data_IF_836779373927
#
_entry.id   IF_836779373927
#
_cell.length_a   1.000
_cell.length_b   1.000
_cell.length_c   1.000
_cell.angle_alpha   90.00
_cell.angle_beta   90.00
_cell.angle_gamma   90.00
#
_symmetry.space_group_name_H-M   'P 1'
#
loop_
_entity.id
_entity.type
_entity.pdbx_description
1 polymer ?
#
# COMPACT_ATOMS: atom_id res chain seq x y z
N UNK A 1 -2.93 -3.59 18.36
CA UNK A 1 -1.52 -3.27 17.87
C UNK A 1 -0.83 -2.15 18.60
N UNK A 2 0.25 -1.87 18.47
CA UNK A 2 1.19 -0.68 18.83
C UNK A 2 1.94 -1.41 19.66
N UNK A 3 3.25 -0.41 19.63
CA UNK A 3 4.91 -0.35 20.67
C UNK A 3 4.84 -0.23 21.81
N UNK A 4 4.95 -0.67 22.36
CA UNK A 4 5.51 -0.08 24.30
C UNK A 4 4.78 -1.57 24.83
N UNK A 5 4.83 -1.39 26.33
CA UNK A 5 4.78 -2.67 27.26
C UNK A 5 3.25 -3.35 26.73
N UNK A 6 2.42 -2.34 26.41
CA UNK A 6 0.94 -2.54 26.48
C UNK A 6 0.43 -2.84 24.86
N UNK A 7 0.44 -4.05 24.41
CA UNK A 7 -0.19 -3.78 22.86
C UNK A 7 -1.66 -4.87 23.23
N UNK A 8 -2.60 -4.54 22.40
CA UNK A 8 -4.03 -4.52 22.27
C UNK A 8 -4.13 -5.01 20.77
N UNK A 9 -5.41 -5.85 21.60
CA UNK A 9 -5.75 -6.64 19.67
C UNK A 9 -6.69 -5.23 19.17
N UNK A 10 -6.85 -5.41 17.82
CA UNK A 10 -7.57 -4.50 17.21
C UNK A 10 -9.08 -5.37 16.99
N UNK A 11 -9.97 -4.07 17.17
CA UNK A 11 -11.48 -4.83 17.16
C UNK A 11 -11.50 -4.43 15.53
N UNK A 12 -12.59 -5.62 15.15
CA UNK A 12 -13.22 -4.76 13.98
C UNK A 12 -14.52 -3.96 14.26
N UNK A 13 -14.46 -3.29 13.39
CA UNK A 13 -15.40 -1.91 13.29
C UNK A 13 -16.82 -2.16 12.81
N UNK A 14 -16.29 -3.23 11.66
CA UNK A 14 -17.74 -3.49 10.70
C UNK A 14 -17.30 -4.50 9.95
N UNK A 15 -18.29 -5.25 9.02
CA UNK A 15 -17.90 -6.33 8.46
C UNK A 15 -17.04 -6.18 7.40
N UNK A 16 -18.31 -4.96 7.03
CA UNK A 16 -17.22 -4.42 5.71
C UNK A 16 -17.69 -3.04 5.34
N UNK A 17 -16.70 -1.86 5.11
CA UNK A 17 -16.51 -0.22 4.61
C UNK A 17 -16.76 -0.32 3.10
N UNK A 18 -18.08 0.25 2.40
CA UNK A 18 -18.03 0.33 1.34
C UNK A 18 -16.50 1.73 1.21
N UNK A 19 -16.63 1.85 -0.37
CA UNK A 19 -14.98 2.78 -0.37
C UNK A 19 -15.71 3.99 -0.40
N UNK A 20 -17.41 4.27 -0.55
CA UNK A 20 -17.88 5.88 -0.91
C UNK A 20 -17.37 6.07 1.10
N UNK A 21 -17.40 5.33 1.98
CA UNK A 21 -17.31 5.35 3.60
C UNK A 21 -16.42 5.29 3.69
N UNK A 22 -15.00 5.08 3.36
CA UNK A 22 -13.81 4.97 3.88
C UNK A 22 -13.22 6.23 4.78
N UNK A 23 -13.20 7.63 4.18
CA UNK A 23 -12.73 8.75 4.34
C UNK A 23 -13.54 8.98 5.57
N UNK A 24 -15.05 9.22 5.04
CA UNK A 24 -15.90 9.44 6.24
C UNK A 24 -15.65 8.56 7.78
N UNK A 25 -15.07 6.90 7.69
CA UNK A 25 -15.26 6.55 8.29
C UNK A 25 -13.47 7.38 9.31
N UNK A 26 -12.89 7.36 8.05
CA UNK A 26 -11.23 7.51 8.78
C UNK A 26 -11.53 9.04 9.18
N UNK A 27 -12.17 10.04 8.91
CA UNK A 27 -13.06 11.13 9.67
C UNK A 27 -13.45 11.39 11.24
N UNK A 28 -14.40 10.19 11.07
CA UNK A 28 -15.25 10.07 12.36
C UNK A 28 -14.28 9.65 13.37
N UNK A 29 -13.14 8.55 13.11
CA UNK A 29 -12.18 8.20 13.70
C UNK A 29 -11.64 9.40 14.39
N UNK A 30 -10.48 9.91 13.56
CA UNK A 30 -9.80 11.07 13.77
C UNK A 30 -10.77 12.35 14.97
N UNK A 31 -11.68 12.90 14.60
CA UNK A 31 -12.30 13.57 14.86
C UNK A 31 -12.52 12.94 16.72
N UNK A 32 -13.03 11.60 16.92
CA UNK A 32 -13.26 10.95 17.99
C UNK A 32 -11.99 11.25 18.83
N UNK A 33 -10.94 10.77 18.10
CA UNK A 33 -9.54 10.81 18.64
C UNK A 33 -9.39 12.48 19.61
N UNK A 34 -9.06 13.39 18.36
CA UNK A 34 -9.30 14.37 18.78
C UNK A 34 -10.01 15.12 20.17
N UNK A 35 -11.10 15.04 20.33
CA UNK A 35 -11.99 15.18 21.52
C UNK A 35 -11.65 14.45 22.24
N UNK A 36 -11.38 13.38 22.73
CA UNK A 36 -11.93 12.30 23.81
C UNK A 36 -9.77 11.75 23.80
N UNK A 37 -8.76 11.95 23.08
CA UNK A 37 -7.62 11.77 23.67
C UNK A 37 -7.16 12.37 24.41
N UNK A 38 -6.26 11.81 25.25
CA UNK A 38 -5.44 11.68 26.47
C UNK A 38 -4.20 12.93 25.61
N UNK A 39 -4.69 13.84 25.73
CA UNK A 39 -3.66 15.57 25.61
C UNK A 39 -2.86 15.75 26.29
N UNK A 40 -3.04 15.51 27.41
CA UNK A 40 -1.97 15.86 29.02
C UNK A 40 -0.61 14.91 28.96
N UNK A 41 -1.08 13.35 28.63
CA UNK A 41 -0.16 12.51 28.81
C UNK A 41 0.09 11.94 27.51
N UNK A 42 1.67 12.40 27.28
CA UNK A 42 1.66 11.42 26.04
C UNK A 42 2.41 10.50 25.54
N UNK A 43 2.27 10.17 26.76
CA UNK A 43 2.64 8.37 26.56
C UNK A 43 1.47 7.51 26.49
N UNK A 44 0.83 8.29 27.27
CA UNK A 44 -1.11 7.99 27.03
C UNK A 44 -1.91 8.33 25.68
N UNK A 45 -1.57 9.18 24.78
CA UNK A 45 -2.22 9.78 23.59
C UNK A 45 -1.72 8.90 22.20
N UNK A 46 -2.66 7.76 22.38
CA UNK A 46 -2.58 6.89 21.39
C UNK A 46 -4.43 6.20 20.96
N UNK A 47 -4.63 5.62 20.41
CA UNK A 47 -6.03 5.25 20.01
C UNK A 47 -6.22 3.82 20.98
N UNK A 48 -5.22 3.23 21.33
CA UNK A 48 -5.63 1.98 21.67
C UNK A 48 -5.95 2.58 23.39
N UNK A 49 -5.29 3.69 23.93
CA UNK A 49 -5.75 3.51 25.13
C UNK A 49 -7.25 4.33 25.06
N UNK A 50 -7.61 5.03 24.32
CA UNK A 50 -9.09 5.78 24.40
C UNK A 50 -9.65 4.73 23.91
N UNK A 51 -10.05 3.44 23.40
CA UNK A 51 -10.64 2.33 23.21
C UNK A 51 -10.49 1.46 24.16
N UNK A 52 -9.51 1.27 25.24
CA UNK A 52 -9.37 0.50 25.79
C UNK A 52 -10.32 0.86 27.21
N UNK A 53 -10.12 2.34 27.71
CA UNK A 53 -10.58 3.27 28.85
C UNK A 53 -12.11 3.94 28.24
N UNK A 54 -12.62 3.60 27.53
CA UNK A 54 -13.95 4.26 26.99
C UNK A 54 -14.52 2.83 26.24
N UNK A 55 -14.19 1.26 26.47
CA UNK A 55 -14.82 0.40 25.74
C UNK A 55 -15.17 -0.11 24.17
N UNK A 56 -14.52 -0.63 24.14
CA UNK A 56 -15.02 -1.22 22.66
C UNK A 56 -16.25 -0.67 21.46
N UNK A 57 -17.37 -1.18 22.38
CA UNK A 57 -18.94 -1.28 22.00
C UNK A 57 -19.33 0.31 22.17
N UNK A 58 -18.79 0.98 22.88
CA UNK A 58 -19.07 2.87 23.50
C UNK A 58 -18.28 3.23 22.01
N UNK A 59 -16.82 2.76 21.47
CA UNK A 59 -16.25 3.69 20.51
C UNK A 59 -16.59 3.44 19.54
N UNK A 60 -17.23 2.03 18.85
CA UNK A 60 -17.75 1.96 17.60
C UNK A 60 -19.00 1.75 17.55
N UNK A 61 -20.09 2.54 18.59
CA UNK A 61 -21.35 3.25 18.26
C UNK A 61 -20.85 5.17 18.01
N UNK A 62 -19.87 5.50 18.83
CA UNK A 62 -19.44 6.55 18.54
C UNK A 62 -18.92 7.18 17.21
N UNK A 63 -17.84 6.07 16.56
CA UNK A 63 -17.69 6.44 15.74
C UNK A 63 -18.56 6.25 14.25
N UNK A 64 -18.91 5.39 14.28
CA UNK A 64 -20.59 4.79 13.57
C UNK A 64 -21.83 6.09 13.25
N UNK A 65 -21.93 6.53 14.80
CA UNK A 65 -22.69 7.84 14.81
C UNK A 65 -22.22 9.35 14.11
N UNK A 66 -20.53 9.08 14.55
CA UNK A 66 -20.08 10.71 13.89
C UNK A 66 -19.87 10.31 12.20
N UNK A 67 -18.99 9.36 12.08
CA UNK A 67 -19.24 9.25 10.49
C UNK A 67 -20.60 9.27 9.59
N UNK A 68 -22.11 9.52 10.35
CA UNK A 68 -23.32 9.79 9.72
C UNK A 68 -23.14 11.42 9.65
N UNK A 69 -23.00 11.77 10.78
CA UNK A 69 -22.81 13.59 11.13
C UNK A 69 -21.71 14.01 10.02
N UNK A 70 -20.61 13.30 9.87
CA UNK A 70 -20.07 13.77 8.90
C UNK A 70 -19.74 13.54 7.49
N UNK A 71 -20.88 12.47 7.16
CA UNK A 71 -21.40 12.46 6.11
C UNK A 71 -22.61 13.49 5.64
N UNK A 72 -23.11 14.01 6.42
CA UNK A 72 -23.92 14.86 6.23
C UNK A 72 -23.79 16.38 5.85
N UNK A 73 -22.74 16.19 6.72
CA UNK A 73 -22.19 17.84 6.63
C UNK A 73 -21.26 18.39 5.85
N UNK A 74 -20.46 17.35 5.50
CA UNK A 74 -19.23 17.50 4.56
C UNK A 74 -19.46 16.22 3.00
N UNK A 75 -19.22 17.07 1.95
CA UNK A 75 -19.21 16.21 0.51
C UNK A 75 -17.78 15.98 0.32
N UNK A 76 -17.02 15.04 0.79
CA UNK A 76 -16.07 14.50 0.82
C UNK A 76 -15.84 13.56 -0.49
N UNK A 77 -15.50 14.62 -1.65
CA UNK A 77 -15.66 13.67 -3.21
C UNK A 77 -13.98 13.09 -3.65
N UNK A 78 -14.22 11.45 -2.84
CA UNK A 78 -13.09 10.92 -3.60
C UNK A 78 -13.38 10.09 -5.04
N UNK A 79 -12.79 10.51 -5.71
CA UNK A 79 -13.10 10.01 -6.84
C UNK A 79 -11.92 8.88 -7.19
N UNK A 80 -11.65 8.03 -6.64
CA UNK A 80 -11.19 6.71 -6.71
C UNK A 80 -11.62 6.19 -7.96
N UNK A 81 -10.65 6.25 -9.01
CA UNK A 81 -10.57 5.45 -10.25
C UNK A 81 -10.54 4.37 -9.84
N UNK A 82 -11.19 3.56 -9.19
CA UNK A 82 -11.09 1.85 -9.51
C UNK A 82 -11.51 1.55 -10.26
N UNK A 83 -11.32 1.52 -11.52
CA UNK A 83 -11.76 0.79 -12.64
C UNK A 83 -12.08 -0.11 -12.84
N UNK A 84 -12.99 -1.04 -12.00
CA UNK A 84 -13.05 -2.28 -11.71
C UNK A 84 -13.04 -3.72 -13.43
N UNK A 85 -13.63 -2.32 -14.39
CA UNK A 85 -14.35 -3.31 -15.36
C UNK A 85 -12.70 -3.94 -16.38
N UNK A 86 -11.49 -3.69 -16.18
CA UNK A 86 -10.04 -4.26 -16.76
C UNK A 86 -10.70 -5.83 -17.20
N UNK A 87 -11.56 -5.77 -17.94
CA UNK A 87 -12.44 -7.25 -18.60
C UNK A 87 -11.83 -7.20 -20.16
N UNK A 88 -10.49 -6.13 -20.84
CA UNK A 88 -9.77 -6.19 -21.66
C UNK A 88 -8.35 -5.52 -21.22
N UNK A 89 -7.31 -6.54 -20.10
CA UNK A 89 -5.75 -6.01 -20.14
C UNK A 89 -5.27 -5.63 -21.66
N UNK A 90 -4.67 -4.86 -21.68
CA UNK A 90 -4.37 -4.07 -23.07
C UNK A 90 -2.49 -4.48 -22.15
N UNK A 91 -1.76 -5.02 -22.75
CA UNK A 91 -0.27 -5.20 -22.64
C UNK A 91 -0.15 -3.75 -22.79
N UNK A 92 1.13 -3.04 -22.40
CA UNK A 92 1.73 -1.71 -22.93
C UNK A 92 2.47 -2.21 -24.38
N UNK A 93 2.36 -1.09 -24.65
CA UNK A 93 3.32 -1.65 -26.26
C UNK A 93 4.79 -1.33 -25.08
N UNK A 94 5.72 -2.60 -24.91
CA UNK A 94 6.70 -2.32 -24.32
C UNK A 94 7.82 -2.57 -25.54
N UNK A 95 8.72 -1.97 -25.69
CA UNK A 95 9.52 -2.79 -26.91
C UNK A 95 10.63 -3.34 -26.12
N UNK A 96 10.07 -4.88 -26.26
CA UNK A 96 10.45 -5.93 -26.00
C UNK A 96 11.89 -6.47 -26.82
N UNK A 97 12.84 -5.98 -25.67
CA UNK A 97 14.25 -6.56 -26.74
C UNK A 97 14.53 -7.64 -26.29
N UNK A 98 14.01 -8.59 -27.35
CA UNK A 98 14.11 -10.22 -27.24
C UNK A 98 15.47 -11.07 -27.40
N UNK A 99 16.34 -9.75 -27.83
CA UNK A 99 17.96 -10.23 -27.08
C UNK A 99 18.59 -10.13 -26.24
N UNK A 100 18.30 -9.58 -25.40
CA UNK A 100 19.13 -9.27 -23.96
C UNK A 100 19.60 -10.41 -23.25
N UNK A 101 21.21 -11.00 -23.07
CA UNK A 101 21.54 -11.67 -22.30
C UNK A 101 20.26 -11.32 -20.90
N UNK A 102 19.82 -12.66 -19.90
CA UNK A 102 19.72 -12.47 -19.01
C UNK A 102 20.06 -11.79 -17.84
N UNK A 103 20.02 -10.55 -17.56
CA UNK A 103 21.01 -9.51 -16.15
C UNK A 103 21.30 -10.62 -15.03
N UNK A 104 22.22 -10.79 -14.63
CA UNK A 104 23.20 -11.00 -13.62
C UNK A 104 22.08 -10.69 -12.38
N UNK A 105 21.11 -12.16 -11.58
CA UNK A 105 20.47 -11.89 -10.28
C UNK A 105 18.97 -11.79 -10.73
N UNK A 106 18.59 -11.74 -11.96
CA UNK A 106 17.29 -11.28 -12.47
C UNK A 106 16.53 -12.66 -12.24
N UNK A 107 16.95 -14.10 -11.58
CA UNK A 107 16.44 -15.16 -11.37
C UNK A 107 15.86 -15.11 -9.96
N UNK A 108 16.82 -14.62 -9.11
CA UNK A 108 16.74 -14.02 -7.45
C UNK A 108 15.95 -13.27 -7.17
N UNK A 109 16.03 -12.02 -7.95
CA UNK A 109 14.89 -11.29 -7.69
C UNK A 109 13.34 -11.52 -8.28
N UNK A 110 12.95 -12.43 -9.14
CA UNK A 110 11.88 -12.97 -10.08
C UNK A 110 10.76 -13.43 -8.53
N UNK A 111 12.40 -14.59 -7.95
CA UNK A 111 11.72 -15.50 -6.97
C UNK A 111 11.37 -14.55 -5.87
N UNK A 112 12.00 -13.56 -5.36
CA UNK A 112 11.10 -12.50 -4.17
C UNK A 112 10.94 -11.78 -4.40
N UNK A 113 10.53 -10.73 -5.74
CA UNK A 113 10.11 -10.03 -5.73
C UNK A 113 8.95 -9.61 -6.79
N UNK A 114 8.52 -11.00 -6.97
CA UNK A 114 7.17 -11.21 -8.32
C UNK A 114 6.44 -12.05 -7.62
N UNK A 115 5.54 -11.93 -7.81
CA UNK A 115 4.02 -12.91 -7.43
C UNK A 115 3.12 -12.77 -8.61
N UNK A 116 2.68 -13.64 -9.20
CA UNK A 116 1.41 -14.31 -9.99
C UNK A 116 0.58 -13.57 -9.65
N UNK A 117 -0.27 -12.71 -10.53
CA UNK A 117 -1.60 -12.33 -10.23
C UNK A 117 -2.79 -13.72 -10.74
N UNK A 118 -3.95 -13.73 -10.56
CA UNK A 118 -4.82 -14.43 -10.94
C UNK A 118 -4.98 -14.56 -12.54
N UNK A 119 -5.28 -13.34 -12.69
CA UNK A 119 -5.16 -12.60 -14.19
C UNK A 119 -4.30 -13.74 -15.15
N UNK A 120 -4.32 -14.67 -15.67
CA UNK A 120 -3.31 -15.31 -16.83
C UNK A 120 -2.11 -14.52 -17.47
N UNK A 121 -0.59 -15.14 -17.44
CA UNK A 121 0.48 -13.89 -18.11
C UNK A 121 0.78 -12.65 -17.15
N UNK A 122 -0.16 -12.36 -15.98
CA UNK A 122 0.22 -10.87 -15.19
C UNK A 122 0.75 -11.31 -13.72
N UNK A 123 1.52 -10.40 -13.82
CA UNK A 123 2.33 -10.44 -12.67
C UNK A 123 2.21 -9.30 -11.46
N UNK A 124 2.34 -9.35 -10.23
CA UNK A 124 2.58 -8.26 -9.35
C UNK A 124 4.06 -7.91 -8.94
N UNK A 125 4.61 -7.02 -8.78
CA UNK A 125 5.85 -6.26 -8.79
C UNK A 125 6.61 -5.44 -7.16
N UNK A 126 7.01 -6.11 -6.42
CA UNK A 126 7.34 -5.53 -5.28
C UNK A 126 8.58 -4.81 -5.48
N UNK A 127 8.95 -3.28 -5.39
CA UNK A 127 10.14 -2.73 -5.36
C UNK A 127 10.33 -2.14 -3.47
N UNK A 128 11.20 -3.15 -3.11
CA UNK A 128 11.77 -2.67 -2.37
C UNK A 128 12.30 -1.62 -1.75
N UNK A 129 12.25 -1.05 -0.57
CA UNK A 129 12.69 0.31 -0.38
C UNK A 129 13.46 -0.06 0.87
N UNK A 130 14.58 1.01 1.13
CA UNK A 130 15.63 0.66 1.96
C UNK A 130 15.11 1.65 3.11
N UNK A 131 14.40 1.35 4.41
CA UNK A 131 13.92 1.87 5.08
C UNK A 131 12.83 2.77 5.24
N UNK A 132 12.34 2.40 3.62
CA UNK A 132 10.97 2.83 3.24
C UNK A 132 11.33 4.21 2.32
N UNK A 133 12.65 4.58 2.23
CA UNK A 133 12.63 5.88 1.48
C UNK A 133 13.52 5.54 0.35
N UNK A 134 12.36 6.37 -0.75
CA UNK A 134 12.78 6.73 -1.96
C UNK A 134 13.17 8.60 -2.71
N UNK A 135 14.16 8.02 -3.39
CA UNK A 135 14.80 9.53 -4.09
C UNK A 135 13.65 10.18 -4.94
N UNK A 136 13.35 11.40 -5.14
CA UNK A 136 12.27 12.01 -6.02
C UNK A 136 12.61 11.83 -7.71
N UNK A 137 14.09 11.48 -7.54
CA UNK A 137 14.50 11.00 -9.11
C UNK A 137 14.52 9.33 -9.21
N UNK A 138 14.37 8.52 -8.09
CA UNK A 138 14.23 7.54 -8.16
C UNK A 138 12.27 7.21 -8.46
N UNK A 139 11.64 7.95 -7.78
CA UNK A 139 9.96 8.18 -7.60
C UNK A 139 9.90 8.18 -9.29
N UNK A 140 10.69 8.96 -10.05
CA UNK A 140 10.23 9.69 -11.64
C UNK A 140 10.52 8.71 -12.25
N UNK A 141 11.47 7.68 -11.87
CA UNK A 141 12.06 6.47 -12.83
C UNK A 141 11.18 5.68 -12.58
N UNK A 142 10.59 5.08 -11.38
CA UNK A 142 9.47 4.23 -11.29
C UNK A 142 8.23 5.38 -11.53
N UNK A 143 7.86 5.96 -12.20
CA UNK A 143 6.38 6.58 -12.87
C UNK A 143 6.70 6.08 -14.54
N UNK A 144 8.29 6.29 -15.03
CA UNK A 144 8.27 6.02 -16.28
C UNK A 144 8.01 3.97 -16.13
N UNK A 145 8.54 3.25 -15.50
CA UNK A 145 8.48 2.09 -15.30
C UNK A 145 7.20 1.51 -15.67
N UNK A 146 6.43 2.32 -14.85
CA UNK A 146 4.92 2.00 -14.91
C UNK A 146 4.18 2.31 -15.86
N UNK A 147 4.87 3.49 -16.22
CA UNK A 147 3.73 3.48 -17.79
C UNK A 147 4.50 3.00 -19.01
N UNK A 148 5.76 1.96 -18.99
CA UNK A 148 6.10 1.16 -20.02
C UNK A 148 5.69 -0.02 -19.63
N UNK A 149 5.14 -0.51 -18.23
CA UNK A 149 5.19 -1.82 -18.02
C UNK A 149 3.83 -2.64 -17.47
N UNK A 150 3.60 -1.66 -16.90
CA UNK A 150 2.00 -1.50 -16.27
C UNK A 150 0.75 -1.08 -17.19
N UNK A 151 -0.21 -2.61 -17.21
CA UNK A 151 -1.17 -2.21 -18.03
C UNK A 151 -2.16 -1.44 -17.22
N UNK A 152 -1.69 -1.40 -15.93
CA UNK A 152 -3.27 -0.50 -14.84
C UNK A 152 -2.81 0.78 -14.83
N UNK A 153 -1.03 1.07 -15.40
CA UNK A 153 -0.50 2.27 -14.97
C UNK A 153 -0.52 3.07 -13.50
N UNK A 154 -0.61 2.12 -12.63
CA UNK A 154 -0.29 2.78 -11.27
C UNK A 154 0.81 2.16 -10.10
N UNK A 155 1.02 2.43 -9.64
CA UNK A 155 1.90 2.44 -8.19
C UNK A 155 0.95 2.10 -6.79
N UNK A 156 1.01 0.89 -6.29
CA UNK A 156 0.46 1.29 -4.63
C UNK A 156 1.53 1.34 -3.81
N UNK A 157 1.29 1.54 -3.18
CA UNK A 157 2.33 1.33 -1.11
C UNK A 157 1.86 0.47 -0.61
N UNK A 158 2.87 -0.64 -0.69
CA UNK A 158 2.27 -2.19 -0.03
C UNK A 158 2.81 -1.50 1.75
N UNK A 159 2.10 -2.40 2.38
CA UNK A 159 2.16 -2.14 4.27
C UNK A 159 3.81 -2.47 4.47
N UNK A 160 4.57 -3.55 3.61
CA UNK A 160 5.97 -3.04 3.90
C UNK A 160 6.76 -2.30 3.60
N UNK A 161 6.42 -1.40 3.63
CA UNK A 161 7.11 0.02 3.33
C UNK A 161 8.06 -0.14 1.77
N UNK A 162 7.03 -0.77 0.94
CA UNK A 162 7.64 -0.91 -0.64
C UNK A 162 6.68 -0.36 -1.71
N UNK A 163 6.77 -0.45 -3.26
CA UNK A 163 6.07 -0.02 -4.18
C UNK A 163 5.33 -1.00 -4.89
N UNK A 164 4.14 -1.28 -5.07
CA UNK A 164 3.54 -2.68 -5.68
C UNK A 164 3.25 -2.08 -7.03
N UNK A 165 4.10 -2.64 -7.74
CA UNK A 165 3.36 -2.37 -9.53
C UNK A 165 2.57 -3.45 -9.74
N UNK A 166 1.45 -3.92 -10.50
CA UNK A 166 0.67 -4.87 -10.77
C UNK A 166 0.51 -4.88 -12.45
N UNK A 167 -0.18 -6.07 -12.93
CA UNK A 167 -0.34 -6.00 -14.55
C UNK A 167 0.90 -6.04 -15.05
N UNK A 168 2.25 -6.53 -14.52
CA UNK A 168 3.16 -6.86 -15.08
C UNK A 168 3.85 -7.97 -16.01
N UNK A 169 3.41 -8.02 -17.19
CA UNK A 169 3.52 -8.87 -18.44
C UNK A 169 4.41 -10.22 -18.19
N UNK A 170 4.29 -11.45 -18.54
CA UNK A 170 5.57 -12.17 -18.18
C UNK A 170 6.71 -11.78 -18.93
N UNK A 171 6.53 -11.52 -20.07
CA UNK A 171 7.81 -11.15 -21.07
C UNK A 171 8.78 -9.96 -20.53
N UNK A 172 7.87 -9.27 -19.91
CA UNK A 172 8.11 -7.73 -19.92
C UNK A 172 9.36 -7.99 -18.52
N UNK A 173 8.87 -8.91 -17.75
CA UNK A 173 9.91 -9.11 -16.51
C UNK A 173 11.25 -8.49 -16.30
N UNK A 174 12.41 -9.21 -17.61
CA UNK A 174 13.68 -8.68 -17.51
C UNK A 174 13.68 -7.20 -18.19
N UNK A 175 13.06 -7.14 -19.37
CA UNK A 175 13.19 -5.44 -19.34
C UNK A 175 12.91 -4.57 -18.50
N UNK A 176 12.20 -4.77 -17.52
CA UNK A 176 11.42 -3.86 -16.46
C UNK A 176 12.93 -4.05 -15.44
N UNK A 177 13.26 -5.39 -14.95
CA UNK A 177 14.30 -5.69 -13.94
C UNK A 177 15.79 -4.62 -14.13
N UNK A 178 16.25 -4.80 -15.68
CA UNK A 178 17.47 -3.77 -16.40
C UNK A 178 16.78 -2.82 -16.18
N UNK A 179 15.66 -1.88 -16.28
CA UNK A 179 15.57 -0.68 -16.39
C UNK A 179 15.29 -0.09 -14.59
N UNK A 180 15.20 -1.15 -13.80
CA UNK A 180 15.17 -1.22 -11.78
C UNK A 180 16.65 -1.37 -11.16
N UNK A 181 17.47 -1.97 -12.13
CA UNK A 181 19.01 -2.11 -11.72
C UNK A 181 19.69 -0.72 -11.85
N UNK A 182 19.45 -0.08 -13.31
CA UNK A 182 19.98 1.30 -13.65
C UNK A 182 19.57 2.13 -12.45
N UNK A 183 18.40 2.18 -11.45
CA UNK A 183 17.93 3.01 -10.78
C UNK A 183 18.17 2.87 -9.38
N UNK A 184 18.94 1.63 -9.51
CA UNK A 184 19.21 1.16 -8.02
C UNK A 184 18.19 0.27 -7.00
N UNK A 185 16.74 0.24 -7.85
CA UNK A 185 15.68 0.07 -7.38
C UNK A 185 15.35 -1.87 -7.50
N UNK A 186 16.16 -2.53 -8.02
CA UNK A 186 16.50 -4.33 -7.88
C UNK A 186 16.96 -4.89 -7.17
N UNK A 187 16.24 -4.40 -5.54
CA UNK A 187 17.23 -4.88 -4.68
C UNK A 187 15.85 -6.27 -4.41
N UNK A 188 16.72 -7.37 -4.08
CA UNK A 188 16.05 -8.56 -3.93
C UNK A 188 15.59 -8.54 -2.87
N UNK A 189 14.62 -9.43 -2.78
CA UNK A 189 13.94 -10.00 -1.20
C UNK A 189 12.91 -9.32 -0.98
N UNK A 190 12.13 -8.47 -1.28
CA UNK A 190 10.95 -7.88 -0.89
C UNK A 190 9.72 -8.57 -0.54
N UNK A 191 9.76 -9.70 -0.48
CA UNK A 191 8.40 -10.68 -0.31
C UNK A 191 9.15 -12.17 0.61
N UNK A 192 10.46 -11.32 1.60
CA UNK A 192 11.35 -12.12 2.42
C UNK A 192 11.30 -12.05 3.50
N UNK A 193 11.83 -11.89 4.43
CA UNK A 193 12.14 -11.42 6.09
C UNK A 193 13.68 -10.51 5.64
N UNK A 194 14.33 -10.55 4.56
CA UNK A 194 14.88 -9.33 4.42
C UNK A 194 14.40 -7.87 3.99
N UNK A 195 13.39 -8.41 3.86
CA UNK A 195 12.11 -6.73 4.08
C UNK A 195 11.74 -5.89 5.17
N UNK A 196 12.24 -7.19 6.26
CA UNK A 196 11.72 -6.20 7.58
C UNK A 196 12.09 -5.12 7.70
N UNK A 197 11.48 -3.81 7.89
CA UNK A 197 12.08 -2.61 8.87
C UNK A 197 11.81 -2.73 10.34
N UNK A 198 12.80 -2.13 10.44
CA UNK A 198 12.08 -1.58 12.48
C UNK A 198 12.37 -0.10 12.12
N UNK A 199 10.76 -0.05 13.35
CA UNK A 199 10.46 1.11 13.49
C UNK A 199 11.78 1.92 14.90
N UNK A 200 11.56 3.23 14.49
CA UNK A 200 12.41 4.07 14.80
C UNK A 200 12.00 4.05 16.46
N UNK A 201 11.14 3.88 16.64
CA UNK A 201 10.32 3.80 18.43
C UNK A 201 9.35 5.16 18.20
#
# INVERSE_FOLDING_TARGET
GGLGNKSFIGHQLEDFTPVEDLLYTSMAVIRIFDRLGDRKNMARNRMRYLVNDMGWEKFQNLVLKERAIVKSTQSVIVKLNIDESINEIQRPISVSNESASVPDGFARWQKTNVEKQSQGGFNSVFIGLESGDITANQLRSVAEIIRDYSAEGFARNGFSQNIVIRYVHDDDLKSMYSNLLETGLAKTGSLTMASAVGCSG
#
